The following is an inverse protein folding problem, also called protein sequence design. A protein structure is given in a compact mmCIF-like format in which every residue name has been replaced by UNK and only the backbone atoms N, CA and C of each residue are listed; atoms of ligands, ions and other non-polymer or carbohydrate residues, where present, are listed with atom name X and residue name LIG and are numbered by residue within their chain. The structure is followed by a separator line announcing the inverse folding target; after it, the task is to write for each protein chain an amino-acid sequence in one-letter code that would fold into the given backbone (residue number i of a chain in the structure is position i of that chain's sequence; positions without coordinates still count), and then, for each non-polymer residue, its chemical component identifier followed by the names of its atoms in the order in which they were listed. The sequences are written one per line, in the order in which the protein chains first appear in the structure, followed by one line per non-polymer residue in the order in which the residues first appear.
data_IF_525779289638
#
_entry.id   IF_525779289638
#
_cell.length_a   1.000
_cell.length_b   1.000
_cell.length_c   1.000
_cell.angle_alpha   90.00
_cell.angle_beta   90.00
_cell.angle_gamma   90.00
#
_symmetry.space_group_name_H-M   'P 1'
#
loop_
_entity.id
_entity.type
_entity.pdbx_description
1 polymer ?
#
# COMPACT_ATOMS: atom_id res chain seq x y z
N UNK A 1 2.63 -31.90 0.46
CA UNK A 1 3.62 -32.02 -1.08
C UNK A 1 4.53 -33.01 -0.77
N UNK A 2 5.31 -33.72 -1.58
CA UNK A 2 6.41 -34.27 -1.74
C UNK A 2 7.26 -33.50 -2.49
N UNK A 3 8.60 -33.66 -2.55
CA UNK A 3 9.45 -32.99 -3.34
C UNK A 3 8.61 -32.97 -4.65
N UNK A 4 8.96 -34.27 -5.17
CA UNK A 4 8.64 -34.87 -6.17
C UNK A 4 7.04 -34.31 -6.81
N UNK A 5 5.91 -33.99 -6.60
CA UNK A 5 4.56 -33.50 -6.72
C UNK A 5 4.80 -32.00 -6.71
N UNK A 6 5.84 -31.08 -6.29
CA UNK A 6 6.22 -29.91 -6.61
C UNK A 6 7.32 -29.68 -7.55
N UNK A 7 8.01 -30.26 -8.10
CA UNK A 7 8.58 -30.27 -9.31
C UNK A 7 7.82 -30.65 -10.48
N UNK A 8 7.13 -31.81 -10.45
CA UNK A 8 5.77 -31.96 -11.48
C UNK A 8 4.80 -30.64 -11.67
N UNK A 9 3.89 -30.14 -10.32
CA UNK A 9 3.29 -28.95 -10.63
C UNK A 9 4.25 -27.65 -10.98
N UNK A 10 5.46 -27.51 -10.64
CA UNK A 10 6.43 -26.20 -11.43
C UNK A 10 6.20 -26.71 -12.99
N UNK A 11 6.80 -27.98 -13.30
CA UNK A 11 7.03 -27.59 -15.03
C UNK A 11 5.43 -27.70 -15.37
N UNK A 12 4.52 -28.22 -15.02
CA UNK A 12 2.89 -28.41 -15.82
C UNK A 12 2.88 -26.44 -15.73
N UNK A 13 3.14 -25.86 -14.74
CA UNK A 13 2.80 -24.56 -14.77
C UNK A 13 3.80 -24.04 -15.76
N UNK A 14 5.19 -24.18 -16.43
CA UNK A 14 5.86 -23.21 -17.34
C UNK A 14 7.37 -23.26 -16.39
N UNK A 15 7.31 -22.86 -15.16
CA UNK A 15 8.10 -22.40 -14.25
C UNK A 15 9.81 -23.36 -14.59
N UNK A 16 10.36 -22.62 -14.55
CA UNK A 16 11.94 -23.10 -14.64
C UNK A 16 12.29 -22.86 -13.40
N UNK A 17 13.71 -24.15 -12.90
CA UNK A 17 14.30 -23.95 -11.66
C UNK A 17 15.53 -23.60 -12.10
N UNK A 18 15.69 -22.52 -11.35
CA UNK A 18 16.71 -21.52 -11.57
C UNK A 18 17.85 -22.10 -10.81
N UNK A 19 17.66 -22.43 -9.27
CA UNK A 19 18.53 -22.98 -8.18
C UNK A 19 17.96 -23.79 -7.78
N UNK A 20 18.87 -24.61 -7.66
CA UNK A 20 18.70 -25.93 -6.45
C UNK A 20 19.79 -26.12 -5.57
N UNK A 21 19.88 -25.54 -4.50
CA UNK A 21 21.35 -25.82 -3.37
C UNK A 21 20.72 -26.72 -2.46
N UNK A 22 21.26 -27.34 -1.35
CA UNK A 22 20.93 -28.28 -0.14
C UNK A 22 22.08 -28.07 0.61
N UNK A 23 21.72 -27.52 1.73
CA UNK A 23 22.92 -27.04 2.84
C UNK A 23 23.55 -28.27 4.18
N UNK A 24 24.40 -28.33 4.19
CA UNK A 24 25.09 -29.61 4.99
C UNK A 24 24.00 -29.72 6.35
N UNK A 25 22.81 -29.29 6.72
CA UNK A 25 21.89 -29.78 8.02
C UNK A 25 20.78 -30.20 7.16
N UNK A 26 21.14 -30.26 5.53
CA UNK A 26 19.46 -30.90 5.27
C UNK A 26 18.60 -29.95 4.71
N UNK A 27 18.64 -28.71 5.14
CA UNK A 27 17.62 -27.83 4.31
C UNK A 27 18.27 -27.17 2.81
N UNK A 28 17.26 -27.81 1.79
CA UNK A 28 16.83 -27.34 0.48
C UNK A 28 16.60 -26.20 -0.14
N UNK A 29 17.14 -25.63 -0.60
CA UNK A 29 16.41 -24.30 -1.48
C UNK A 29 16.37 -24.46 -2.78
N UNK A 30 15.13 -24.28 -3.35
CA UNK A 30 14.66 -24.66 -4.82
C UNK A 30 13.95 -23.29 -5.49
N UNK A 31 14.49 -22.24 -6.17
CA UNK A 31 14.21 -21.44 -6.60
C UNK A 31 13.67 -21.64 -8.41
N UNK A 32 12.24 -20.98 -8.44
CA UNK A 32 11.55 -21.07 -9.48
C UNK A 32 11.16 -19.53 -10.39
N UNK A 33 11.44 -19.85 -11.79
CA UNK A 33 11.51 -18.83 -11.86
C UNK A 33 10.04 -18.92 -13.20
N UNK A 34 9.18 -17.97 -13.31
CA UNK A 34 8.32 -17.75 -14.33
C UNK A 34 8.75 -17.43 -15.37
N UNK A 35 7.80 -17.42 -17.15
CA UNK A 35 8.10 -17.68 -17.95
C UNK A 35 7.86 -15.91 -18.26
N UNK A 36 8.88 -15.67 -19.00
CA UNK A 36 8.47 -14.56 -19.65
C UNK A 36 7.76 -14.14 -20.43
N UNK A 37 7.29 -14.40 -21.24
CA UNK A 37 6.14 -15.20 -22.47
C UNK A 37 4.94 -15.41 -22.04
N UNK A 38 3.85 -15.26 -22.46
CA UNK A 38 2.50 -16.37 -22.49
C UNK A 38 2.97 -17.58 -23.34
N UNK A 39 3.36 -17.55 -24.30
CA UNK A 39 3.92 -19.08 -25.42
C UNK A 39 3.53 -20.00 -24.59
N UNK A 40 4.71 -20.50 -23.58
CA UNK A 40 4.47 -21.58 -22.87
C UNK A 40 2.72 -22.10 -22.65
N UNK A 41 2.33 -20.78 -21.76
CA UNK A 41 0.73 -21.48 -20.97
C UNK A 41 0.07 -21.71 -21.79
N UNK A 42 -0.21 -21.00 -23.27
CA UNK A 42 -1.02 -21.44 -24.53
C UNK A 42 -0.11 -22.47 -25.10
N UNK A 43 0.58 -23.26 -25.10
CA UNK A 43 1.14 -24.50 -26.07
C UNK A 43 1.05 -25.82 -24.92
N UNK A 44 0.67 -25.51 -23.85
CA UNK A 44 0.71 -26.88 -22.66
C UNK A 44 -0.12 -27.83 -23.24
N UNK A 45 0.17 -29.03 -22.96
CA UNK A 45 -0.29 -30.19 -23.88
C UNK A 45 -1.26 -30.53 -22.76
N UNK A 46 -1.76 -30.22 -21.47
CA UNK A 46 -2.00 -30.49 -20.61
C UNK A 46 -2.49 -29.03 -19.58
N UNK A 47 -3.73 -28.94 -19.41
CA UNK A 47 -4.52 -27.63 -19.31
C UNK A 47 -4.53 -27.94 -17.23
N UNK A 48 -3.92 -28.00 -16.60
CA UNK A 48 -3.88 -28.52 -15.32
C UNK A 48 -2.26 -28.13 -14.61
N UNK A 49 -2.93 -26.92 -13.78
CA UNK A 49 -3.71 -25.89 -13.63
C UNK A 49 -4.75 -25.24 -14.86
N UNK A 50 -5.82 -25.14 -14.85
CA UNK A 50 -6.31 -23.92 -15.76
C UNK A 50 -6.26 -22.24 -16.22
N UNK A 51 -6.10 -21.97 -17.23
CA UNK A 51 -5.75 -20.63 -17.02
C UNK A 51 -7.00 -19.52 -16.34
N UNK A 52 -6.88 -18.34 -15.60
CA UNK A 52 -7.76 -17.72 -15.09
C UNK A 52 -8.80 -17.42 -16.29
N UNK A 53 -9.70 -17.10 -16.11
CA UNK A 53 -10.95 -16.18 -17.10
C UNK A 53 -11.16 -14.81 -16.51
N UNK A 54 -10.84 -14.43 -17.71
CA UNK A 54 -11.17 -12.63 -17.93
C UNK A 54 -12.44 -12.10 -17.19
N UNK A 55 -12.88 -13.29 -17.32
CA UNK A 55 -14.64 -12.25 -16.79
C UNK A 55 -14.83 -12.41 -15.19
N UNK A 56 -14.53 -12.08 -14.06
CA UNK A 56 -14.49 -12.19 -13.18
C UNK A 56 -13.90 -10.87 -13.00
N UNK A 57 -14.85 -9.87 -12.89
CA UNK A 57 -14.58 -8.35 -12.26
C UNK A 57 -14.03 -8.29 -11.36
N UNK A 58 -13.74 -7.16 -10.97
CA UNK A 58 -12.75 -6.54 -9.64
C UNK A 58 -12.91 -7.11 -8.79
N UNK A 59 -11.92 -8.13 -8.39
CA UNK A 59 -11.98 -9.40 -7.22
C UNK A 59 -11.18 -8.20 -6.28
N UNK A 60 -12.09 -7.93 -4.99
CA UNK A 60 -11.26 -7.09 -3.65
C UNK A 60 -10.52 -8.18 -3.36
N UNK A 61 -9.01 -7.73 -2.98
CA UNK A 61 -8.13 -8.97 -2.67
C UNK A 61 -8.28 -9.31 -1.15
N UNK A 62 -8.94 -8.79 -0.47
CA UNK A 62 -8.65 -9.03 0.86
C UNK A 62 -10.11 -10.16 1.14
N UNK A 63 -9.50 -11.44 2.08
CA UNK A 63 -10.29 -12.43 2.45
C UNK A 63 -10.96 -13.12 0.70
N UNK A 64 -10.72 -12.94 -0.01
CA UNK A 64 -10.58 -13.84 -1.27
C UNK A 64 -9.14 -14.99 -1.05
N UNK A 65 -10.38 -15.91 -1.39
CA UNK A 65 -9.36 -17.30 -1.24
C UNK A 65 -8.89 -17.52 -2.78
N UNK A 66 -7.28 -17.67 -2.57
CA UNK A 66 -6.62 -18.16 -3.92
C UNK A 66 -7.57 -19.33 -5.46
N UNK A 67 -7.01 -18.38 -6.33
CA UNK A 67 -7.73 -19.18 -7.56
C UNK A 67 -6.53 -20.39 -7.38
N UNK A 68 -7.05 -21.77 -7.69
CA UNK A 68 -6.22 -22.50 -8.43
C UNK A 68 -6.39 -22.60 -9.91
N UNK A 69 -6.02 -21.09 -10.68
CA UNK A 69 -5.79 -21.06 -12.21
C UNK A 69 -4.42 -20.21 -12.37
N UNK A 70 -3.98 -19.81 -12.93
CA UNK A 70 -3.07 -19.62 -14.07
C UNK A 70 -3.20 -18.29 -14.60
N UNK A 71 -2.62 -17.02 -14.00
CA UNK A 71 -2.86 -15.39 -14.81
C UNK A 71 -1.51 -15.62 -15.52
N UNK A 72 -2.54 -15.15 -16.88
CA UNK A 72 -1.57 -14.98 -17.85
C UNK A 72 -1.06 -13.65 -17.73
N UNK A 73 0.33 -13.62 -18.24
CA UNK A 73 1.02 -11.76 -18.18
C UNK A 73 0.08 -11.09 -19.36
N UNK A 74 -0.13 -9.69 -18.50
CA UNK A 74 -0.06 -8.81 -19.31
C UNK A 74 0.39 -8.52 -20.82
N UNK A 75 1.47 -8.58 -21.22
CA UNK A 75 2.24 -8.65 -22.19
C UNK A 75 1.70 -9.39 -23.20
N UNK A 76 0.76 -9.15 -23.97
CA UNK A 76 0.08 -10.00 -25.01
C UNK A 76 0.23 -8.91 -26.51
N UNK A 77 0.63 -7.61 -26.76
CA UNK A 77 0.88 -6.93 -28.03
C UNK A 77 2.74 -7.34 -28.31
N UNK A 78 2.66 -7.75 -29.60
CA UNK A 78 3.79 -8.08 -30.41
C UNK A 78 4.66 -6.55 -30.55
N UNK A 79 5.13 -5.76 -29.19
CA UNK A 79 5.98 -4.99 -29.26
C UNK A 79 6.83 -5.15 -27.79
N UNK A 80 7.86 -6.23 -28.29
CA UNK A 80 9.15 -6.29 -27.40
C UNK A 80 9.69 -4.92 -26.96
N UNK A 81 9.48 -3.38 -27.72
CA UNK A 81 10.45 -2.29 -27.34
C UNK A 81 9.74 -1.27 -26.37
N UNK A 82 8.05 -1.51 -26.27
CA UNK A 82 7.32 -0.41 -25.75
C UNK A 82 6.60 -0.81 -24.16
N UNK A 83 7.07 -1.73 -23.88
CA UNK A 83 6.55 -2.43 -22.18
C UNK A 83 7.42 -2.86 -21.43
N UNK A 84 8.78 -2.14 -21.07
CA UNK A 84 9.80 -2.33 -19.95
C UNK A 84 9.25 -1.53 -19.42
N UNK A 85 8.71 -1.61 -17.89
CA UNK A 85 8.19 -0.39 -16.87
C UNK A 85 9.46 0.57 -16.58
N UNK A 86 9.25 1.94 -17.12
CA UNK A 86 9.95 2.92 -16.81
C UNK A 86 11.08 2.78 -15.59
N UNK A 87 12.40 2.88 -15.98
CA UNK A 87 13.80 3.41 -14.94
C UNK A 87 12.51 3.87 -13.85
N UNK A 88 12.98 3.59 -12.59
CA UNK A 88 12.84 4.17 -11.39
C UNK A 88 13.68 5.58 -11.00
N UNK A 89 13.75 6.58 -10.35
CA UNK A 89 12.12 7.06 -10.62
C UNK A 89 11.29 7.81 -11.52
N UNK A 90 11.23 7.64 -12.55
CA UNK A 90 10.69 7.86 -13.64
C UNK A 90 8.57 7.71 -13.24
N UNK A 91 8.80 6.13 -12.52
CA UNK A 91 7.51 6.04 -12.24
C UNK A 91 6.74 6.11 -11.19
N UNK A 92 7.25 6.87 -10.50
CA UNK A 92 6.80 7.96 -9.42
C UNK A 92 5.70 9.30 -9.96
N UNK A 93 6.01 9.72 -11.07
CA UNK A 93 5.26 11.20 -11.54
C UNK A 93 4.94 10.73 -12.84
N UNK A 94 5.06 9.43 -13.67
CA UNK A 94 4.22 8.74 -14.65
C UNK A 94 3.94 7.59 -14.68
N UNK A 95 2.44 7.48 -14.94
CA UNK A 95 1.82 5.94 -14.88
C UNK A 95 2.19 5.45 -16.57
N UNK A 96 2.53 4.18 -16.30
CA UNK A 96 3.08 3.34 -17.41
C UNK A 96 2.13 1.92 -16.97
N UNK A 97 1.12 2.02 -17.48
CA UNK A 97 0.40 1.19 -17.66
C UNK A 97 -0.91 1.16 -18.47
N UNK A 98 -1.45 -0.24 -19.40
CA UNK A 98 -2.71 -0.36 -19.96
C UNK A 98 -3.28 0.66 -20.80
N UNK A 99 -3.52 0.68 -22.34
CA UNK A 99 -3.99 1.61 -23.38
C UNK A 99 -5.22 2.36 -23.18
N UNK A 100 -5.70 1.67 -22.42
CA UNK A 100 -7.49 1.58 -22.16
C UNK A 100 -8.07 2.42 -20.90
N UNK A 101 -7.58 2.90 -19.87
CA UNK A 101 -8.04 3.47 -18.86
C UNK A 101 -7.61 5.27 -18.58
N UNK A 102 -7.77 5.92 -19.74
CA UNK A 102 -7.84 7.57 -19.62
C UNK A 102 -8.06 7.72 -18.30
N UNK A 103 -9.00 7.48 -17.81
CA UNK A 103 -9.61 8.04 -16.56
C UNK A 103 -8.90 8.06 -14.93
N UNK A 104 -8.03 6.28 -14.76
CA UNK A 104 -7.31 6.56 -14.08
C UNK A 104 -5.97 7.31 -14.07
N UNK A 105 -5.49 7.56 -15.11
CA UNK A 105 -4.20 8.51 -15.85
C UNK A 105 -4.74 9.92 -14.96
N UNK A 106 -5.62 10.08 -15.60
CA UNK A 106 -6.19 11.86 -14.86
C UNK A 106 -5.75 11.87 -13.51
N UNK A 107 -6.94 10.68 -12.62
CA UNK A 107 -6.89 10.34 -11.63
C UNK A 107 -5.98 10.51 -10.76
N UNK A 108 -4.89 9.64 -11.37
CA UNK A 108 -3.24 9.48 -10.99
C UNK A 108 -2.68 10.76 -10.68
N UNK A 109 -2.46 11.27 -12.24
CA UNK A 109 -1.95 12.52 -12.30
C UNK A 109 -2.33 14.11 -11.15
N UNK A 110 -4.03 14.23 -11.25
CA UNK A 110 -4.44 14.96 -10.21
C UNK A 110 -4.19 14.61 -8.59
N UNK A 111 -4.17 13.44 -8.14
CA UNK A 111 -3.43 12.99 -6.85
C UNK A 111 -2.39 13.71 -7.06
N UNK A 112 -1.11 12.91 -7.93
CA UNK A 112 0.22 13.62 -7.70
C UNK A 112 0.81 15.01 -7.56
N UNK A 113 -0.02 16.16 -8.63
CA UNK A 113 -0.19 17.39 -8.19
C UNK A 113 -0.49 17.57 -7.24
N UNK A 114 -1.55 17.53 -6.42
CA UNK A 114 -2.47 17.66 -5.46
C UNK A 114 -1.47 17.69 -4.00
N UNK A 115 -0.82 16.05 -3.82
CA UNK A 115 -0.17 15.99 -3.05
C UNK A 115 1.21 17.09 -3.06
N UNK A 116 1.94 16.50 -4.38
CA UNK A 116 3.01 18.05 -4.24
C UNK A 116 3.20 18.81 -3.87
N UNK A 117 1.92 19.64 -4.20
CA UNK A 117 1.56 21.15 -3.64
C UNK A 117 1.07 21.52 -2.43
N UNK A 118 0.25 20.59 -1.90
CA UNK A 118 -0.10 19.90 -0.48
C UNK A 118 1.19 20.08 0.67
N UNK A 119 1.61 19.60 0.28
CA UNK A 119 3.13 18.89 1.01
C UNK A 119 3.75 20.10 1.10
N UNK A 120 3.96 20.75 -0.39
CA UNK A 120 5.32 21.55 0.00
C UNK A 120 4.75 23.49 0.21
N UNK A 121 3.26 23.74 -0.18
CA UNK A 121 2.79 24.89 0.78
C UNK A 121 2.15 24.52 2.44
N UNK A 122 1.47 23.72 2.80
CA UNK A 122 0.75 23.56 3.83
C UNK A 122 2.17 22.58 4.74
N UNK A 123 2.55 21.41 4.43
CA UNK A 123 2.95 20.49 5.62
C UNK A 123 4.29 20.82 6.00
N UNK A 124 5.21 21.38 5.19
CA UNK A 124 6.35 21.63 5.56
C UNK A 124 6.75 23.31 6.35
N UNK A 125 5.51 24.15 5.83
CA UNK A 125 5.52 25.61 6.99
C UNK A 125 4.75 25.63 7.55
N UNK A 126 3.18 25.01 7.85
CA UNK A 126 2.34 25.28 8.73
C UNK A 126 2.09 24.28 9.63
N UNK A 127 2.56 23.07 9.44
CA UNK A 127 2.30 22.02 10.59
C UNK A 127 4.04 22.05 11.52
N UNK A 128 3.70 21.95 13.00
CA UNK A 128 4.66 21.82 13.72
C UNK A 128 5.26 20.59 13.72
N UNK A 129 5.72 19.91 12.39
CA UNK A 129 6.34 18.50 12.23
C UNK A 129 8.02 18.81 12.30
N UNK A 130 8.46 18.47 13.32
CA UNK A 130 10.30 18.52 12.61
C UNK A 130 10.63 17.50 11.50
N UNK A 131 10.26 17.49 10.24
CA UNK A 131 10.23 16.46 9.28
C UNK A 131 12.01 15.98 8.82
N UNK A 132 12.79 16.74 9.47
CA UNK A 132 14.31 16.46 9.68
C UNK A 132 14.10 15.42 10.35
N UNK A 133 13.66 14.69 11.48
CA UNK A 133 13.67 14.17 12.11
C UNK A 133 12.73 12.72 11.99
N UNK A 134 12.10 12.52 10.93
CA UNK A 134 10.93 11.76 10.74
C UNK A 134 12.00 10.50 9.86
N UNK A 135 11.94 9.36 10.07
CA UNK A 135 12.34 8.71 9.13
C UNK A 135 11.22 6.96 8.53
N UNK A 136 10.34 7.14 9.16
CA UNK A 136 8.94 6.31 8.71
C UNK A 136 7.70 6.72 9.02
N UNK A 137 6.53 6.65 7.84
CA UNK A 137 5.63 7.25 7.76
C UNK A 137 4.65 6.40 7.24
N UNK A 138 3.43 5.99 7.82
CA UNK A 138 2.72 5.14 7.49
C UNK A 138 1.52 6.36 6.54
N UNK A 139 0.94 5.93 4.99
CA UNK A 139 -0.09 6.80 4.74
C UNK A 139 -1.62 5.79 4.69
N UNK A 140 -2.37 5.87 6.08
CA UNK A 140 -3.26 4.92 5.93
C UNK A 140 -4.76 4.47 4.68
N UNK A 141 -4.39 6.05 4.01
CA UNK A 141 -5.26 6.20 2.95
C UNK A 141 -4.78 6.55 1.55
N UNK A 142 -4.10 6.10 0.85
CA UNK A 142 -2.71 6.41 0.43
C UNK A 142 -3.37 6.66 -1.00
N UNK A 143 -4.59 6.58 -1.42
CA UNK A 143 -5.15 6.60 -2.64
C UNK A 143 -4.26 6.14 -3.82
N UNK A 144 -3.74 6.97 -4.75
CA UNK A 144 -2.92 6.44 -5.60
C UNK A 144 -1.04 6.33 -5.59
N UNK A 145 -1.16 6.48 -4.17
CA UNK A 145 0.55 6.67 -3.88
C UNK A 145 1.21 8.47 -4.06
N UNK A 146 0.75 9.15 -4.06
CA UNK A 146 0.98 10.87 -4.13
C UNK A 146 1.87 11.45 -3.08
N UNK A 147 0.92 10.83 -2.02
CA UNK A 147 1.66 11.57 -1.22
C UNK A 147 2.92 11.30 -0.52
N UNK A 148 3.58 9.40 -0.80
CA UNK A 148 4.05 8.84 -0.55
C UNK A 148 5.47 9.30 -2.21
N UNK A 149 4.84 8.99 -3.12
CA UNK A 149 5.27 9.96 -4.46
C UNK A 149 6.17 11.68 -3.95
N UNK A 150 5.42 12.38 -3.34
CA UNK A 150 5.69 14.22 -2.83
C UNK A 150 6.67 14.07 -1.73
N UNK A 151 7.45 12.73 -1.43
CA UNK A 151 8.21 12.85 -0.02
C UNK A 151 9.53 11.84 -0.63
N UNK A 152 9.34 11.46 -1.86
CA UNK A 152 10.60 10.75 -2.38
C UNK A 152 11.63 11.40 -2.25
N UNK A 153 12.15 12.74 -2.09
CA UNK A 153 12.98 13.97 -2.19
C UNK A 153 13.87 13.81 -0.09
N UNK A 154 13.00 13.13 0.12
CA UNK A 154 13.43 12.97 2.19
C UNK A 154 13.46 11.35 2.78
N UNK A 155 15.08 11.40 3.24
CA UNK A 155 15.05 10.25 3.50
C UNK A 155 14.72 9.31 5.16
N UNK A 156 13.41 9.10 4.21
CA UNK A 156 12.54 8.20 5.16
C UNK A 156 11.45 7.41 3.94
N UNK A 157 10.66 6.42 4.52
CA UNK A 157 10.05 5.67 3.79
C UNK A 157 8.36 5.38 4.19
N UNK A 158 7.39 5.32 3.62
CA UNK A 158 5.92 5.40 3.52
C UNK A 158 5.58 4.08 3.57
N UNK A 159 4.79 3.56 3.97
CA UNK A 159 3.89 2.05 4.21
C UNK A 159 2.45 2.82 3.20
N UNK A 160 2.13 2.41 2.18
CA UNK A 160 1.06 3.04 1.50
C UNK A 160 0.02 2.09 2.05
N UNK A 161 -1.29 2.29 2.61
CA UNK A 161 -2.61 1.38 2.96
C UNK A 161 -3.39 1.44 1.91
N UNK A 162 -4.31 0.87 1.18
CA UNK A 162 -5.42 0.57 0.34
C UNK A 162 -6.12 0.30 1.66
N UNK A 163 -7.47 1.25 2.23
CA UNK A 163 -8.84 0.56 2.68
C UNK A 163 -9.85 -0.49 2.16
N UNK A 164 -9.78 -1.25 2.43
CA UNK A 164 -10.77 -2.16 1.73
C UNK A 164 -12.05 -1.51 1.48
N UNK A 165 -12.43 -0.54 1.67
CA UNK A 165 -13.81 0.36 1.29
C UNK A 165 -13.23 1.65 0.28
N UNK A 166 -11.90 1.02 -0.34
CA UNK A 166 -11.57 2.46 -0.81
C UNK A 166 -11.48 1.44 -2.42
N UNK A 167 -11.03 2.24 -3.55
CA UNK A 167 -11.32 1.61 -4.91
C UNK A 167 -9.39 0.88 -4.91
N UNK A 168 -9.60 0.07 -5.80
CA UNK A 168 -8.24 -0.86 -5.88
C UNK A 168 -7.18 -0.65 -6.58
N UNK A 169 -6.20 0.21 -5.52
CA UNK A 169 -5.29 1.43 -6.49
C UNK A 169 -3.87 1.00 -6.32
N UNK A 170 -3.72 -0.03 -5.40
CA UNK A 170 -2.62 -0.71 -4.84
C UNK A 170 -1.61 -1.30 -5.70
N UNK A 171 -2.14 -1.93 -7.44
CA UNK A 171 -1.56 -2.05 -8.00
C UNK A 171 -0.79 -1.10 -9.06
N UNK A 172 -1.22 -0.06 -8.97
CA UNK A 172 -0.93 1.53 -9.32
C UNK A 172 0.10 2.03 -8.42
N UNK A 173 -0.07 2.08 -7.41
CA UNK A 173 1.06 2.18 -6.50
C UNK A 173 2.40 1.01 -6.49
N UNK A 174 2.21 0.00 -6.54
CA UNK A 174 3.16 -1.17 -7.14
C UNK A 174 4.12 -0.55 -8.30
N UNK A 175 2.94 -0.13 -9.29
CA UNK A 175 3.69 -0.08 -10.80
C UNK A 175 4.52 1.79 -10.42
N UNK A 176 3.93 2.20 -9.33
CA UNK A 176 5.10 3.48 -8.97
C UNK A 176 6.67 2.84 -8.94
N UNK A 177 6.65 2.08 -8.06
CA UNK A 177 7.98 1.69 -7.31
C UNK A 177 7.75 1.60 -5.88
N UNK A 178 6.40 1.61 -5.37
CA UNK A 178 6.35 2.18 -3.94
C UNK A 178 6.00 1.08 -3.03
N UNK A 179 6.14 0.93 -1.92
CA UNK A 179 5.40 -0.64 -0.82
C UNK A 179 4.40 0.07 -0.28
N UNK A 180 3.28 -0.90 -0.29
CA UNK A 180 2.36 -0.79 -0.17
C UNK A 180 1.39 -2.18 0.68
N UNK A 181 -0.21 -2.17 1.66
CA UNK A 181 -0.67 -3.43 1.71
C UNK A 181 -2.11 -2.64 1.72
N UNK A 182 -2.83 -3.73 1.44
CA UNK A 182 -4.59 -3.59 1.56
C UNK A 182 -4.61 -4.05 3.40
N UNK A 183 -5.58 -2.97 3.72
CA UNK A 183 -5.72 -3.58 4.88
C UNK A 183 -7.49 -2.75 5.52
N UNK A 184 -7.89 -3.72 6.29
CA UNK A 184 -9.23 -3.42 7.12
C UNK A 184 -9.03 -2.62 7.99
N UNK A 185 -9.37 -0.70 8.65
CA UNK A 185 -9.04 -0.11 9.93
C UNK A 185 -9.84 -0.59 10.30
N UNK A 186 -11.04 -1.09 10.41
CA UNK A 186 -11.75 -1.73 11.74
C UNK A 186 -11.51 -3.21 12.41
N UNK A 187 -10.05 -3.88 11.44
CA UNK A 187 -9.11 -4.82 12.33
C UNK A 187 -7.49 -4.22 12.50
N UNK A 188 -7.08 -4.64 13.39
CA UNK A 188 -5.63 -4.41 14.12
C UNK A 188 -4.68 -4.57 13.32
N UNK A 189 -3.81 -3.60 12.50
CA UNK A 189 -2.80 -3.76 11.83
C UNK A 189 -1.69 -4.19 12.18
N UNK A 190 -0.87 -5.54 11.35
CA UNK A 190 -0.07 -5.99 11.92
C UNK A 190 1.14 -4.81 11.35
N UNK A 191 2.05 -4.97 12.77
CA UNK A 191 2.87 -3.77 12.84
C UNK A 191 4.33 -4.45 13.09
N UNK A 192 4.34 -6.14 13.09
CA UNK A 192 5.59 -6.42 13.26
C UNK A 192 6.99 -6.08 12.74
N UNK A 193 7.82 -5.25 13.23
CA UNK A 193 8.21 -5.11 14.47
C UNK A 193 8.70 -3.21 14.77
N UNK A 194 7.44 -2.90 13.67
CA UNK A 194 7.94 -1.39 13.91
C UNK A 194 6.91 -0.36 14.49
N UNK A 195 7.06 0.45 14.95
CA UNK A 195 6.22 1.86 15.06
C UNK A 195 6.68 2.94 13.76
N UNK A 196 5.38 3.50 13.97
CA UNK A 196 5.69 5.09 13.21
C UNK A 196 5.85 6.32 13.60
N UNK A 197 6.73 7.14 12.79
CA UNK A 197 6.96 8.35 13.57
C UNK A 197 5.83 9.67 13.25
N UNK A 198 5.29 9.09 11.42
CA UNK A 198 4.10 10.05 11.20
C UNK A 198 3.04 9.07 11.03
N UNK A 199 1.57 8.87 11.37
CA UNK A 199 0.89 8.70 10.66
C UNK A 199 -0.41 9.35 9.81
N UNK A 200 -0.14 9.34 9.07
CA UNK A 200 -1.09 10.02 7.49
C UNK A 200 -2.43 9.71 7.40
N UNK A 201 -3.68 10.41 7.59
CA UNK A 201 -4.84 9.72 6.85
C UNK A 201 -5.42 11.18 6.67
N UNK A 202 -5.93 10.81 5.39
CA UNK A 202 -6.57 11.81 4.47
C UNK A 202 -8.17 11.35 4.08
N UNK A 203 -9.53 11.54 4.36
CA UNK A 203 -10.45 11.63 3.54
C UNK A 203 -10.96 9.74 4.38
N UNK A 204 -10.41 8.96 5.39
CA UNK A 204 -10.68 8.04 5.76
C UNK A 204 -11.64 7.83 6.67
N UNK A 205 -12.07 8.92 7.72
CA UNK A 205 -13.03 8.71 8.78
C UNK A 205 -14.12 8.58 8.20
N UNK A 206 -14.55 9.66 7.29
CA UNK A 206 -16.24 9.27 7.02
C UNK A 206 -16.87 8.22 6.47
N UNK A 207 -15.74 7.19 5.50
CA UNK A 207 -16.35 6.28 5.36
C UNK A 207 -16.17 4.75 6.62
N UNK A 208 -14.94 5.12 7.07
CA UNK A 208 -14.98 4.32 8.31
C UNK A 208 -15.37 3.97 9.34
N UNK A 209 -16.26 5.42 9.71
CA UNK A 209 -16.96 4.85 11.01
C UNK A 209 -18.32 4.67 10.96
N UNK A 210 -18.44 4.47 9.48
CA UNK A 210 -19.85 3.71 9.06
C UNK A 210 -20.03 2.29 9.51
N UNK A 211 -18.56 1.77 9.84
CA UNK A 211 -18.21 0.04 10.02
C UNK A 211 -17.90 -0.34 11.47
N UNK A 212 -17.02 0.76 11.81
CA UNK A 212 -16.58 0.64 12.87
C UNK A 212 -16.21 1.96 13.81
N UNK A 213 -16.02 1.40 15.30
CA UNK A 213 -16.32 2.84 16.08
C UNK A 213 -15.29 3.37 16.11
N UNK A 214 -14.73 5.06 15.92
CA UNK A 214 -13.92 6.30 16.20
C UNK A 214 -13.15 5.54 17.50
N UNK A 215 -13.58 5.08 18.34
CA UNK A 215 -12.60 4.86 19.67
C UNK A 215 -11.35 3.83 19.40
N UNK A 216 -12.17 2.67 18.10
CA UNK A 216 -11.12 1.42 17.78
C UNK A 216 -10.35 1.71 17.13
N UNK A 217 -10.69 3.02 16.34
CA UNK A 217 -9.50 3.56 15.26
C UNK A 217 -8.41 4.28 16.21
N UNK A 218 -8.96 4.95 16.71
CA UNK A 218 -8.27 5.88 17.83
C UNK A 218 -7.09 5.08 18.66
N UNK A 219 -7.68 4.08 19.12
CA UNK A 219 -6.74 3.32 20.10
C UNK A 219 -5.88 2.45 19.14
N UNK A 220 -6.00 1.91 17.68
CA UNK A 220 -5.24 1.44 16.84
C UNK A 220 -4.12 2.88 16.47
N UNK A 221 -4.40 3.49 16.04
CA UNK A 221 -3.64 4.84 16.19
C UNK A 221 -2.98 5.07 16.99
N UNK A 222 -3.24 5.11 17.86
CA UNK A 222 -2.21 5.19 19.42
C UNK A 222 -1.27 4.03 19.55
N UNK A 223 -1.58 3.00 19.24
CA UNK A 223 -0.37 1.79 19.48
C UNK A 223 0.23 1.92 18.31
N UNK A 224 0.50 2.34 17.22
CA UNK A 224 0.87 2.27 15.89
C UNK A 224 2.08 2.82 15.97
N UNK A 225 1.33 4.35 16.37
CA UNK A 225 2.56 5.71 16.44
C UNK A 225 3.42 5.91 17.75
N UNK A 226 4.41 5.85 17.92
CA UNK A 226 5.65 5.96 18.70
C UNK A 226 5.09 7.06 19.83
N UNK A 227 5.78 7.38 20.85
CA UNK A 227 5.38 8.16 21.60
C UNK A 227 6.37 9.04 21.09
N UNK A 228 5.82 10.48 20.89
CA UNK A 228 6.86 11.77 20.29
C UNK A 228 6.24 12.00 18.90
N UNK A 229 5.52 10.65 18.15
CA UNK A 229 5.40 10.98 17.25
C UNK A 229 4.36 11.75 16.85
N UNK A 230 3.52 12.03 15.33
CA UNK A 230 2.81 12.78 14.98
C UNK A 230 1.49 12.07 14.12
N UNK A 231 0.45 12.29 14.17
CA UNK A 231 -1.02 12.06 13.40
C UNK A 231 -1.30 13.54 13.03
N UNK A 232 -1.52 13.42 11.59
CA UNK A 232 -1.78 14.29 10.64
C UNK A 232 -3.12 13.77 10.00
N UNK A 233 -4.48 14.19 10.12
CA UNK A 233 -5.86 14.03 9.73
C UNK A 233 -6.02 15.47 9.28
N UNK A 234 -6.15 14.74 7.67
CA UNK A 234 -7.05 16.10 6.58
C UNK A 234 -8.85 15.25 6.76
N UNK A 235 -9.65 15.38 7.32
CA UNK A 235 -11.00 15.10 7.13
C UNK A 235 -12.02 16.51 7.15
N UNK A 236 -13.15 15.97 7.06
CA UNK A 236 -14.36 16.61 7.43
C UNK A 236 -14.26 17.52 8.96
N UNK A 237 -14.81 18.65 8.87
CA UNK A 237 -14.72 19.52 10.41
C UNK A 237 -15.50 18.78 11.31
N UNK A 238 -16.31 17.59 10.87
CA UNK A 238 -17.44 16.81 11.89
C UNK A 238 -16.55 15.64 12.28
N UNK A 239 -15.65 15.33 11.15
CA UNK A 239 -14.78 13.98 11.83
C UNK A 239 -14.08 14.62 12.58
N UNK A 240 -13.23 15.90 12.49
CA UNK A 240 -12.17 16.33 13.35
C UNK A 240 -12.74 16.92 14.47
N UNK A 241 -14.16 17.33 14.72
CA UNK A 241 -14.16 17.36 16.06
C UNK A 241 -15.06 15.83 16.76
N UNK A 242 -15.50 14.86 15.97
CA UNK A 242 -15.21 13.51 16.95
C UNK A 242 -14.16 13.47 17.43
N UNK A 243 -13.17 13.36 16.48
CA UNK A 243 -11.42 12.33 16.84
C UNK A 243 -10.89 13.31 17.99
N UNK A 244 -10.63 14.80 17.55
CA UNK A 244 -9.82 15.82 18.71
C UNK A 244 -10.51 15.50 20.01
N UNK A 245 -10.88 15.08 21.01
CA UNK A 245 -11.95 15.36 22.32
C UNK A 245 -10.85 13.54 22.41
N UNK A 246 -11.23 12.95 21.78
CA UNK A 246 -10.29 11.26 21.91
C UNK A 246 -8.72 11.07 22.27
N UNK A 247 -8.45 12.09 20.84
CA UNK A 247 -7.04 12.67 21.29
C UNK A 247 -6.52 12.80 22.77
N UNK A 248 -7.23 13.61 22.66
CA UNK A 248 -6.87 15.10 23.84
C UNK A 248 -7.07 13.80 25.51
N UNK A 249 -7.95 13.08 25.36
CA UNK A 249 -7.72 12.33 26.41
C UNK A 249 -7.21 10.95 26.55
N UNK A 250 -6.13 10.62 25.68
CA UNK A 250 -5.24 10.03 25.07
C UNK A 250 -4.10 10.85 25.61
N UNK A 251 -4.26 12.20 25.92
CA UNK A 251 -3.05 13.00 25.98
C UNK A 251 -2.58 13.51 24.78
N UNK A 252 -2.61 13.75 23.39
CA UNK A 252 -2.09 14.24 22.43
C UNK A 252 -2.51 15.69 22.38
N UNK A 253 -1.07 16.44 22.07
CA UNK A 253 -1.28 18.04 21.95
C UNK A 253 -1.68 18.16 20.30
N UNK A 254 -3.10 18.91 19.91
CA UNK A 254 -3.74 18.85 19.25
C UNK A 254 -3.73 20.45 18.70
N UNK A 255 -3.59 20.67 17.15
CA UNK A 255 -3.44 21.84 17.00
C UNK A 255 -4.61 21.57 15.41
N UNK A 256 -5.10 22.81 15.19
CA UNK A 256 -6.15 22.65 14.10
C UNK A 256 -5.07 23.38 12.70
N UNK A 257 -5.26 23.27 12.01
CA UNK A 257 -4.66 24.30 10.66
C UNK A 257 -5.27 23.98 9.52
N UNK A 258 -5.37 25.34 8.77
CA UNK A 258 -6.07 25.63 7.87
C UNK A 258 -7.74 25.07 7.91
N UNK A 259 -8.38 25.10 8.94
CA UNK A 259 -9.41 24.12 9.20
C UNK A 259 -9.67 22.99 8.75
N UNK A 260 -8.73 22.51 8.26
CA UNK A 260 -8.68 21.15 7.40
C UNK A 260 -8.30 19.72 7.81
N UNK A 261 -7.21 20.45 8.78
CA UNK A 261 -6.03 19.27 9.24
C UNK A 261 -5.78 19.41 10.95
N UNK A 262 -6.02 18.52 11.13
CA UNK A 262 -5.99 17.82 12.97
C UNK A 262 -4.27 17.65 12.90
N UNK A 263 -3.57 18.14 13.45
CA UNK A 263 -2.38 17.56 13.73
C UNK A 263 -2.31 17.22 15.18
N UNK A 264 -1.59 16.34 15.66
CA UNK A 264 -1.84 15.30 16.86
C UNK A 264 -0.17 15.26 17.06
N UNK A 265 0.34 15.63 18.56
CA UNK A 265 1.89 15.01 18.40
C UNK A 265 1.55 14.21 20.46
N UNK A 266 2.15 13.04 19.80
CA UNK A 266 1.66 11.87 20.61
C UNK A 266 2.73 12.49 22.02
N UNK A 267 2.26 12.30 23.35
CA UNK A 267 3.06 12.69 24.24
C UNK A 267 3.66 11.30 25.05
N UNK A 268 4.61 11.50 25.65
CA UNK A 268 5.28 10.52 26.49
C UNK A 268 4.07 10.49 28.45
N UNK A 269 3.21 10.05 28.09
CA UNK A 269 2.03 10.01 29.10
C UNK A 269 1.97 8.98 29.63
N UNK A 270 2.26 8.17 30.86
CA UNK A 270 2.53 6.93 31.72
C UNK A 270 1.19 7.46 32.87
N UNK A 271 0.01 6.46 33.14
CA UNK A 271 -0.82 6.71 34.47
C UNK A 271 0.34 6.70 35.47
N UNK A 272 0.45 7.09 36.84
CA UNK A 272 0.70 7.31 37.61
C UNK A 272 0.38 6.04 38.23
N UNK A 273 0.89 5.22 38.77
CA UNK A 273 0.29 4.27 39.98
C UNK A 273 0.22 4.40 41.27
#
# INVERSE_FOLDING_TARGET
MTGMAMVTLTKSMCWRTVVKSEDINGIGVVIYQKPTSNSCYLERKTNEPLLCSKKDGSRFPWYAPLDSCILPTAVSSSDETSNSPLVWPERLIRYASVPDDSATIEKFDADTKYWKQVISEVYYNDFPVNWSSVRNVMDMNAGYGGFAAALVDKPLWVMNVVPIDQPDTLPVIFSRGLIGVYHDWCESFNTYPRTYDVLHMSDLLGSLTKRCDILEVAAEVDRILRPGGWLVLKDTMDMIKKMRPVLRSLHYETVIVKRQFLVGKKTFWRPRR
#
